data_IF_051150043088
#
_entry.id   IF_051150043088
#
_cell.length_a   1.000
_cell.length_b   1.000
_cell.length_c   1.000
_cell.angle_alpha   90.00
_cell.angle_beta   90.00
_cell.angle_gamma   90.00
#
_symmetry.space_group_name_H-M   'P 1'
#
loop_
_entity.id
_entity.type
_entity.pdbx_description
1 polymer ?
#
# COMPACT_ATOMS: atom_id res chain seq x y z
N UNK A 1 23.80 12.40 19.68
CA UNK A 1 24.83 12.08 18.83
C UNK A 1 24.24 9.98 19.10
N UNK A 2 23.93 9.37 18.48
CA UNK A 2 22.61 8.30 19.07
C UNK A 2 23.77 7.29 20.19
N UNK A 3 25.23 7.28 19.79
CA UNK A 3 26.28 7.00 21.01
C UNK A 3 26.70 7.41 21.97
N UNK A 4 26.03 8.82 22.44
CA UNK A 4 25.78 9.16 23.54
C UNK A 4 24.76 8.27 24.80
N UNK A 5 23.83 7.67 23.93
CA UNK A 5 23.22 6.82 24.73
C UNK A 5 23.43 5.09 25.02
N UNK A 6 24.45 5.04 24.25
CA UNK A 6 25.64 3.55 24.62
C UNK A 6 25.21 3.18 25.91
N UNK A 7 26.13 3.80 26.97
CA UNK A 7 26.06 3.19 28.23
C UNK A 7 25.00 2.99 29.14
N UNK A 8 24.24 3.90 28.99
CA UNK A 8 22.88 3.86 29.32
C UNK A 8 21.92 2.47 28.79
N UNK A 9 22.15 2.19 27.23
CA UNK A 9 21.59 1.29 26.61
C UNK A 9 21.89 -0.06 27.02
N UNK A 10 23.54 -0.05 27.00
CA UNK A 10 24.40 -1.28 27.65
C UNK A 10 23.77 -1.85 29.23
N UNK A 11 23.51 -0.99 29.99
CA UNK A 11 23.49 -0.67 31.33
C UNK A 11 21.96 -1.05 31.53
N UNK A 12 21.50 -1.09 30.65
CA UNK A 12 19.53 -2.29 30.47
C UNK A 12 19.58 -3.12 29.77
N UNK A 13 20.94 -4.01 29.71
CA UNK A 13 21.12 -5.04 28.74
C UNK A 13 20.45 -4.53 27.25
N UNK A 14 20.68 -3.37 26.89
CA UNK A 14 20.88 -3.42 25.25
C UNK A 14 21.76 -3.53 24.93
N UNK A 15 21.75 -3.43 23.40
CA UNK A 15 23.16 -3.35 22.92
C UNK A 15 22.80 -2.13 21.41
N UNK A 16 23.87 -0.91 21.32
CA UNK A 16 23.84 -0.50 20.62
C UNK A 16 24.83 -0.71 19.53
N UNK A 17 24.34 -1.26 18.40
CA UNK A 17 24.80 -1.30 17.17
C UNK A 17 24.93 -0.32 16.05
N UNK A 18 26.68 0.06 15.58
CA UNK A 18 26.22 1.39 14.48
C UNK A 18 27.34 0.69 13.42
N UNK A 19 26.91 0.79 12.13
CA UNK A 19 27.54 0.06 10.99
C UNK A 19 27.43 1.40 9.82
N UNK A 20 28.11 1.58 9.00
CA UNK A 20 28.65 2.54 8.05
C UNK A 20 30.16 2.30 7.18
N UNK A 21 30.37 2.42 6.12
CA UNK A 21 31.22 2.25 5.05
C UNK A 21 32.39 3.34 5.45
N UNK A 22 33.58 3.02 5.45
CA UNK A 22 34.73 3.62 5.35
C UNK A 22 34.85 4.51 4.36
N UNK A 23 34.79 5.70 4.62
CA UNK A 23 35.16 7.00 3.82
C UNK A 23 34.24 7.45 2.18
N UNK A 24 34.46 6.06 1.18
CA UNK A 24 34.14 6.22 -0.34
C UNK A 24 33.19 5.70 -0.70
N UNK A 25 31.83 4.89 0.23
CA UNK A 25 31.13 4.40 -0.79
C UNK A 25 29.71 5.91 -0.83
N UNK A 26 29.28 5.36 -2.45
CA UNK A 26 27.85 6.23 -2.31
C UNK A 26 26.44 5.41 -1.57
N UNK A 27 25.86 6.57 -0.77
CA UNK A 27 24.58 6.02 -0.09
C UNK A 27 23.69 4.63 -0.66
N UNK A 28 23.91 3.70 -0.38
CA UNK A 28 22.42 2.46 -0.93
C UNK A 28 21.22 2.64 -0.87
N UNK A 29 21.10 3.26 -0.10
CA UNK A 29 19.61 3.64 -0.08
C UNK A 29 19.10 3.21 1.17
N UNK A 30 17.32 3.25 1.60
CA UNK A 30 16.71 3.43 2.48
C UNK A 30 16.75 1.71 2.85
N UNK A 31 16.54 0.94 1.58
CA UNK A 31 16.19 -0.77 1.85
C UNK A 31 17.82 -1.80 1.89
N UNK A 32 18.67 -1.05 1.84
CA UNK A 32 20.38 -1.39 2.24
C UNK A 32 20.15 -1.39 3.55
N UNK A 33 19.58 -0.28 4.02
CA UNK A 33 19.99 0.70 5.58
C UNK A 33 18.94 -0.54 6.56
N UNK A 34 18.09 -0.59 5.91
CA UNK A 34 17.05 -1.52 6.91
C UNK A 34 17.98 -2.64 6.68
N UNK A 35 17.96 -3.45 5.83
CA UNK A 35 18.35 -5.06 5.40
C UNK A 35 19.80 -5.00 6.44
N UNK A 36 21.06 -4.01 6.39
CA UNK A 36 21.95 -4.03 7.31
C UNK A 36 21.37 -3.93 9.20
N UNK A 37 20.76 -3.02 8.77
CA UNK A 37 20.64 -2.92 10.69
C UNK A 37 19.69 -4.34 10.80
N UNK A 38 18.77 -4.98 10.29
CA UNK A 38 18.59 -5.98 10.17
C UNK A 38 19.31 -7.06 10.77
N UNK A 39 19.94 -7.74 9.75
CA UNK A 39 21.57 -8.69 9.96
C UNK A 39 22.13 -8.10 11.15
N UNK A 40 22.16 -6.66 11.37
CA UNK A 40 22.98 -6.56 13.13
C UNK A 40 22.37 -7.03 14.00
N UNK A 41 21.02 -7.17 13.98
CA UNK A 41 20.15 -7.17 15.10
C UNK A 41 20.02 -8.78 15.93
N UNK A 42 19.74 -8.94 16.82
CA UNK A 42 19.30 -10.24 17.56
C UNK A 42 17.65 -10.71 17.82
N UNK A 43 17.09 -9.45 17.69
CA UNK A 43 15.91 -10.09 18.72
C UNK A 43 14.67 -10.47 18.02
N UNK A 44 13.98 -11.38 18.35
CA UNK A 44 12.56 -12.06 17.70
C UNK A 44 12.34 -11.60 17.14
N UNK A 45 11.66 -10.14 17.38
CA UNK A 45 10.76 -9.26 17.08
C UNK A 45 11.83 -7.95 16.37
N UNK A 46 11.42 -7.79 15.11
CA UNK A 46 11.41 -6.35 14.43
C UNK A 46 10.48 -5.13 14.58
N UNK A 47 11.23 -3.77 15.38
CA UNK A 47 10.48 -2.71 15.31
C UNK A 47 11.47 -1.47 14.73
N UNK A 48 10.36 -1.01 13.33
CA UNK A 48 11.04 0.22 12.64
C UNK A 48 10.87 1.15 12.99
N UNK A 49 12.11 2.12 13.03
CA UNK A 49 11.91 3.73 13.47
C UNK A 49 13.12 4.53 12.28
N UNK A 50 12.20 5.68 11.78
CA UNK A 50 13.16 6.13 10.99
C UNK A 50 13.67 6.94 11.87
N UNK A 51 15.02 7.73 11.38
CA UNK A 51 16.04 8.35 12.57
C UNK A 51 16.00 9.84 12.69
N UNK A 52 14.36 10.42 11.72
CA UNK A 52 13.60 11.47 12.20
C UNK A 52 12.62 11.55 12.90
N UNK A 53 12.21 10.27 13.18
CA UNK A 53 10.73 10.53 13.84
C UNK A 53 10.97 9.74 15.42
N UNK A 54 9.96 9.96 16.41
CA UNK A 54 9.61 10.26 17.81
C UNK A 54 8.63 8.49 17.87
N UNK A 55 8.98 7.57 18.55
CA UNK A 55 8.27 6.65 19.13
C UNK A 55 7.58 6.83 20.01
N UNK A 56 6.43 6.69 20.48
CA UNK A 56 5.50 7.13 21.37
C UNK A 56 5.59 5.72 22.54
N UNK A 57 5.53 6.17 23.90
CA UNK A 57 6.59 5.42 25.15
C UNK A 57 5.63 3.73 25.15
N UNK A 58 4.18 3.67 25.05
CA UNK A 58 3.58 2.54 24.85
C UNK A 58 3.66 1.90 23.31
N UNK A 59 4.41 2.35 22.12
CA UNK A 59 4.79 1.73 20.92
C UNK A 59 4.78 0.36 21.38
N UNK A 60 6.19 -0.01 21.75
CA UNK A 60 6.57 -2.00 21.36
C UNK A 60 5.54 -3.03 22.58
N UNK A 61 4.95 -2.14 23.84
CA UNK A 61 3.95 -3.22 24.42
C UNK A 61 2.76 -3.49 23.59
N UNK A 62 2.48 -2.29 23.20
CA UNK A 62 1.24 -1.95 22.42
C UNK A 62 0.73 -3.30 20.95
N UNK A 63 2.02 -2.86 20.15
CA UNK A 63 2.44 -4.07 18.92
C UNK A 63 2.82 -5.38 19.03
N UNK A 64 3.68 -5.62 20.33
CA UNK A 64 3.64 -6.59 20.75
C UNK A 64 2.38 -7.13 21.04
N UNK A 65 1.63 -6.84 21.53
CA UNK A 65 0.52 -7.52 22.15
C UNK A 65 -0.38 -7.81 20.71
N UNK A 66 -0.53 -7.11 19.62
CA UNK A 66 -0.96 -7.05 18.91
C UNK A 66 -0.54 -8.35 17.99
N UNK A 67 0.68 -8.48 17.50
CA UNK A 67 1.49 -8.74 16.89
C UNK A 67 1.51 -10.89 17.04
N UNK A 68 0.94 -10.86 18.78
CA UNK A 68 1.02 -12.34 19.44
C UNK A 68 -0.42 -12.66 19.13
N UNK A 69 -1.55 -11.68 19.06
CA UNK A 69 -3.08 -12.52 19.01
C UNK A 69 -2.97 -13.34 18.07
N UNK A 70 -3.46 -14.18 17.97
CA UNK A 70 -4.19 -15.43 17.37
C UNK A 70 -4.96 -14.97 16.20
N UNK A 71 -5.23 -15.33 15.18
CA UNK A 71 -6.72 -15.08 14.58
C UNK A 71 -8.17 -15.74 15.39
N UNK A 72 -9.19 -14.97 15.35
CA UNK A 72 -10.31 -14.63 16.27
C UNK A 72 -10.99 -15.51 15.30
N UNK A 73 -11.21 -15.98 14.11
CA UNK A 73 -12.07 -16.67 13.19
C UNK A 73 -11.47 -17.58 12.30
N UNK A 74 -11.51 -19.48 12.82
CA UNK A 74 -11.95 -20.41 11.57
C UNK A 74 -10.91 -21.22 11.54
N UNK A 75 -11.49 -22.63 12.05
CA UNK A 75 -11.25 -23.44 12.04
C UNK A 75 -9.44 -23.90 11.97
N UNK A 76 -9.45 -25.29 13.29
CA UNK A 76 -8.35 -26.05 13.37
C UNK A 76 -6.99 -25.23 13.12
N UNK A 77 -6.44 -25.16 14.90
CA UNK A 77 -4.71 -24.62 14.99
C UNK A 77 -3.76 -25.60 14.43
N UNK A 78 -3.98 -26.89 13.81
CA UNK A 78 -3.32 -28.12 13.22
C UNK A 78 -3.20 -27.57 11.95
N UNK A 79 -3.53 -26.83 11.03
CA UNK A 79 -3.22 -26.73 9.60
C UNK A 79 -2.84 -25.53 9.45
N UNK A 80 -2.52 -24.53 9.93
CA UNK A 80 -2.07 -23.40 9.71
C UNK A 80 -0.44 -23.15 9.95
N UNK A 81 0.78 -23.26 9.37
CA UNK A 81 2.03 -22.91 10.29
C UNK A 81 1.76 -21.18 10.84
N UNK A 82 3.02 -20.97 11.38
CA UNK A 82 2.91 -19.98 12.05
C UNK A 82 2.63 -18.12 11.31
N UNK A 83 1.57 -18.05 12.03
CA UNK A 83 1.12 -16.44 11.97
C UNK A 83 1.72 -15.76 11.05
N UNK A 84 2.12 -14.92 9.89
CA UNK A 84 3.29 -14.20 9.48
C UNK A 84 2.27 -12.55 9.15
N UNK A 85 2.59 -11.62 10.14
CA UNK A 85 1.84 -10.36 10.12
C UNK A 85 2.80 -9.23 10.37
N UNK A 86 2.22 -8.22 9.41
CA UNK A 86 2.78 -6.92 9.88
C UNK A 86 1.87 -5.69 10.41
N UNK A 87 2.62 -5.46 11.78
CA UNK A 87 1.63 -4.89 12.98
C UNK A 87 2.30 -3.21 12.44
N UNK A 88 1.23 -2.08 11.92
CA UNK A 88 1.64 -1.01 12.49
C UNK A 88 0.50 -0.13 13.12
N UNK A 89 0.44 0.99 13.24
CA UNK A 89 -0.41 1.86 13.88
C UNK A 89 -0.97 3.39 13.44
N UNK A 90 -1.89 4.02 14.27
CA UNK A 90 -1.93 5.71 13.60
C UNK A 90 -0.83 5.85 14.02
N UNK A 91 -0.58 7.21 13.90
CA UNK A 91 0.39 8.48 13.77
C UNK A 91 -0.22 9.61 13.22
N UNK A 92 0.29 10.33 13.50
CA UNK A 92 0.49 11.95 13.53
C UNK A 92 1.82 12.49 12.78
N UNK A 93 1.62 13.80 12.08
CA UNK A 93 2.82 14.36 11.38
C UNK A 93 3.47 15.39 12.05
N UNK A 94 4.35 15.85 12.04
CA UNK A 94 4.97 17.18 12.56
C UNK A 94 5.52 18.07 10.98
N UNK A 95 5.48 18.88 10.51
CA UNK A 95 3.95 19.56 10.46
C UNK A 95 3.08 18.85 10.61
N UNK A 96 1.66 19.49 10.81
CA UNK A 96 0.26 18.97 11.44
C UNK A 96 -0.29 18.74 9.94
N UNK A 97 -0.65 19.89 9.58
CA UNK A 97 -0.75 19.76 7.79
C UNK A 97 -0.06 19.12 6.64
N UNK A 98 1.12 18.55 7.22
CA UNK A 98 1.33 17.85 6.06
C UNK A 98 1.17 16.21 5.18
N UNK A 99 0.39 16.19 4.24
CA UNK A 99 -0.30 14.96 3.52
C UNK A 99 -1.05 14.51 4.27
N UNK A 100 -2.25 16.11 5.07
CA UNK A 100 -3.47 15.19 5.51
C UNK A 100 -4.50 14.65 5.37
N UNK A 101 -4.60 14.49 4.16
CA UNK A 101 -6.04 13.49 3.39
C UNK A 101 -5.06 11.93 3.56
N UNK A 102 -3.56 11.98 3.27
CA UNK A 102 -3.31 10.57 3.43
C UNK A 102 -2.83 9.71 4.77
N UNK A 103 -2.68 11.32 6.10
CA UNK A 103 -2.80 10.83 7.18
C UNK A 103 -4.06 10.29 7.75
N UNK A 104 -4.80 10.95 7.60
CA UNK A 104 -6.27 10.84 7.10
C UNK A 104 -7.11 9.28 7.15
N UNK A 105 -6.63 8.90 5.81
CA UNK A 105 -6.76 7.54 5.29
C UNK A 105 -6.22 6.73 5.92
N UNK A 106 -5.22 6.55 6.28
CA UNK A 106 -4.42 5.75 6.77
C UNK A 106 -4.54 5.25 8.77
N UNK A 107 -4.95 6.43 8.98
CA UNK A 107 -5.53 6.50 10.52
C UNK A 107 -6.86 5.60 10.63
N UNK A 108 -8.06 6.28 9.43
CA UNK A 108 -9.29 5.91 10.03
C UNK A 108 -9.91 4.83 8.50
N UNK A 109 -8.74 3.89 7.87
CA UNK A 109 -9.09 2.84 6.92
C UNK A 109 -9.70 1.75 8.07
N UNK A 110 -10.59 1.11 7.99
CA UNK A 110 -11.16 -0.20 8.44
C UNK A 110 -10.12 -1.08 8.77
N UNK A 111 -10.12 -1.97 9.36
CA UNK A 111 -8.84 -3.18 9.61
C UNK A 111 -8.77 -4.43 8.80
N UNK A 112 -10.22 -4.56 8.56
CA UNK A 112 -10.70 -5.41 7.56
C UNK A 112 -10.69 -4.75 6.07
N UNK A 113 -9.79 -3.62 5.58
CA UNK A 113 -9.32 -3.11 4.67
C UNK A 113 -8.32 -2.80 4.16
N UNK A 114 -7.15 -3.42 5.35
CA UNK A 114 -5.72 -3.12 4.98
C UNK A 114 -5.39 -3.39 4.12
N UNK A 115 -5.89 -4.46 3.96
CA UNK A 115 -5.31 -5.94 2.83
C UNK A 115 -5.88 -5.60 1.50
N UNK A 116 -6.94 -4.69 1.12
CA UNK A 116 -8.02 -4.77 0.33
C UNK A 116 -7.67 -3.46 -0.32
N UNK A 117 -7.61 -2.25 0.35
CA UNK A 117 -7.14 -1.34 -0.24
C UNK A 117 -5.97 -0.82 -0.76
N UNK A 118 -5.15 -1.72 -0.87
CA UNK A 118 -3.59 -1.55 -0.85
C UNK A 118 -3.28 -1.27 -2.75
N UNK A 119 -3.85 -1.20 -3.03
CA UNK A 119 -4.35 -0.43 -4.90
C UNK A 119 -4.17 1.36 -5.31
N UNK A 120 -4.47 1.91 -3.89
CA UNK A 120 -4.54 3.47 -4.21
C UNK A 120 -3.13 3.84 -4.21
N UNK A 121 -3.27 5.26 -4.57
CA UNK A 121 -1.69 6.47 -4.74
C UNK A 121 -0.91 6.28 -3.60
N UNK A 122 -1.37 6.04 -2.10
CA UNK A 122 -1.31 6.06 -0.75
C UNK A 122 -0.47 4.87 -0.35
N UNK A 123 -0.04 4.12 -0.78
CA UNK A 123 0.07 2.87 -0.05
C UNK A 123 1.90 2.62 0.04
N UNK A 124 1.73 2.09 1.07
CA UNK A 124 1.07 0.80 2.09
C UNK A 124 -0.25 1.16 3.15
N UNK A 125 -1.00 0.32 2.89
CA UNK A 125 -2.13 1.22 4.19
C UNK A 125 -1.47 1.27 5.20
N UNK A 126 -0.53 0.77 5.91
CA UNK A 126 0.39 1.27 7.14
C UNK A 126 1.39 1.77 6.93
N UNK A 127 2.01 2.74 7.25
CA UNK A 127 2.74 3.83 6.96
C UNK A 127 4.47 3.01 7.68
N UNK A 128 5.39 3.25 6.72
CA UNK A 128 6.83 3.06 7.23
C UNK A 128 6.95 4.73 8.03
N UNK A 129 7.36 4.44 9.13
CA UNK A 129 8.24 3.44 9.97
C UNK A 129 7.28 2.74 11.24
N UNK A 130 6.18 2.71 11.06
CA UNK A 130 5.07 2.38 12.10
C UNK A 130 5.45 0.76 12.42
N UNK A 131 5.85 -0.19 10.93
CA UNK A 131 6.18 -1.63 11.43
C UNK A 131 6.21 -2.26 12.30
N UNK A 132 5.78 -3.38 13.14
CA UNK A 132 6.45 -4.18 14.07
C UNK A 132 5.99 -5.56 13.11
N UNK A 133 6.83 -6.51 13.26
CA UNK A 133 6.75 -7.84 13.00
C UNK A 133 7.67 -8.94 13.65
N UNK A 134 7.73 -9.89 13.49
CA UNK A 134 8.28 -11.27 14.25
C UNK A 134 9.69 -11.04 13.21
N UNK A 135 10.71 -11.49 13.48
CA UNK A 135 11.81 -11.85 12.71
C UNK A 135 11.53 -12.98 11.54
N UNK A 136 10.70 -13.61 11.84
CA UNK A 136 10.68 -15.08 10.55
C UNK A 136 9.62 -14.48 9.45
N UNK A 137 8.91 -13.50 9.52
CA UNK A 137 8.03 -12.49 8.85
C UNK A 137 9.01 -11.42 7.37
N UNK A 138 9.84 -10.97 7.87
CA UNK A 138 10.74 -10.70 7.45
C UNK A 138 11.51 -12.00 6.81
N UNK A 139 12.40 -12.42 7.16
CA UNK A 139 12.89 -14.37 6.57
C UNK A 139 12.53 -14.41 5.26
N UNK A 140 11.05 -14.59 5.45
CA UNK A 140 10.15 -15.05 4.39
C UNK A 140 10.33 -14.58 2.84
N UNK A 141 10.84 -12.82 3.30
CA UNK A 141 10.81 -12.48 1.73
C UNK A 141 11.97 -12.26 1.26
N UNK A 142 12.84 -13.35 -0.11
CA UNK A 142 13.56 -13.09 -0.34
C UNK A 142 14.27 -11.52 -0.74
N UNK A 143 15.61 -11.64 -0.35
CA UNK A 143 16.38 -10.64 -0.39
C UNK A 143 15.90 -9.72 0.19
N UNK A 144 14.61 -9.14 1.42
CA UNK A 144 14.62 -8.73 2.00
C UNK A 144 13.80 -7.24 1.28
N UNK A 145 14.20 -6.30 2.28
CA UNK A 145 13.48 -5.01 1.06
C UNK A 145 14.36 -4.89 -0.13
N UNK A 146 14.18 -4.01 -1.31
CA UNK A 146 15.11 -3.77 -1.94
C UNK A 146 15.77 -2.96 -2.21
N UNK A 147 17.29 -3.09 -2.48
CA UNK A 147 18.90 -2.44 -2.14
C UNK A 147 18.72 -1.85 -3.76
N UNK A 148 17.71 -1.44 -4.65
CA UNK A 148 17.85 -0.78 -5.92
C UNK A 148 18.10 0.29 -5.81
N UNK A 149 18.20 1.15 -4.24
CA UNK A 149 18.69 2.32 -3.90
C UNK A 149 17.95 3.61 -4.44
N UNK A 150 18.33 4.55 -4.34
CA UNK A 150 17.33 5.95 -4.52
C UNK A 150 16.23 5.69 -5.43
N UNK A 151 14.90 6.35 -5.44
CA UNK A 151 13.73 6.51 -6.23
C UNK A 151 13.08 5.10 -6.23
N UNK A 152 13.85 3.67 -5.54
CA UNK A 152 12.77 2.39 -5.21
C UNK A 152 11.96 2.97 -4.09
N UNK A 153 10.39 2.34 -3.70
CA UNK A 153 9.82 2.02 -2.68
C UNK A 153 9.82 1.22 -2.02
N UNK A 154 10.89 0.82 -1.70
CA UNK A 154 11.43 -0.39 -0.96
C UNK A 154 10.32 -1.26 -0.28
N UNK A 155 9.72 -0.27 0.88
CA UNK A 155 8.26 -0.22 1.74
C UNK A 155 7.27 -1.04 0.91
N UNK A 156 6.84 -0.77 0.20
CA UNK A 156 5.54 -0.81 -0.63
C UNK A 156 6.28 -2.12 -1.43
N UNK A 157 7.29 -1.88 -2.07
CA UNK A 157 7.76 -3.92 -2.78
C UNK A 157 7.52 -4.60 -1.28
N UNK A 158 8.26 -4.40 -0.48
CA UNK A 158 8.14 -5.28 0.68
C UNK A 158 6.86 -5.58 0.77
N UNK A 159 5.98 -4.67 1.26
CA UNK A 159 4.78 -4.88 1.55
C UNK A 159 3.84 -5.47 0.79
N UNK A 160 3.94 -5.55 -0.63
CA UNK A 160 3.25 -6.68 -1.69
C UNK A 160 3.57 -7.75 -1.46
N UNK A 161 5.30 -7.99 -1.53
CA UNK A 161 5.74 -9.45 -1.08
C UNK A 161 5.06 -9.95 -0.07
N UNK A 162 5.14 -9.61 0.99
CA UNK A 162 4.46 -9.87 2.33
C UNK A 162 3.31 -10.56 1.72
N UNK A 163 2.25 -9.57 1.67
CA UNK A 163 0.49 -10.34 1.13
C UNK A 163 0.48 -10.94 0.04
N UNK A 164 1.81 -11.31 -1.22
CA UNK A 164 1.55 -12.38 -2.19
C UNK A 164 1.91 -13.69 -1.40
N UNK A 165 2.53 -13.35 -0.80
CA UNK A 165 3.00 -15.05 0.58
C UNK A 165 1.92 -15.26 1.43
N UNK A 166 0.99 -14.63 1.49
CA UNK A 166 -0.72 -14.89 2.51
C UNK A 166 -0.13 -13.84 3.78
N UNK A 167 0.92 -13.05 3.52
CA UNK A 167 0.90 -12.87 5.51
C UNK A 167 -0.05 -11.47 5.59
N UNK A 168 -0.45 -11.50 6.86
CA UNK A 168 -1.62 -10.69 7.23
C UNK A 168 -1.31 -9.01 7.49
N UNK A 169 -2.03 -8.13 7.16
CA UNK A 169 -1.78 -6.76 7.75
C UNK A 169 -2.82 -6.85 9.58
N UNK A 170 -2.24 -6.21 10.56
CA UNK A 170 -3.07 -5.27 11.62
C UNK A 170 -2.51 -3.49 11.67
N UNK A 171 -3.78 -3.28 12.28
CA UNK A 171 -2.85 -1.93 12.71
C UNK A 171 -3.43 -2.05 14.09
N UNK A 172 -2.56 -1.42 15.17
CA UNK A 172 -3.02 -0.64 16.69
C UNK A 172 -3.18 0.66 16.31
N UNK A 173 -4.96 0.60 16.90
CA UNK A 173 -5.58 1.92 16.69
C UNK A 173 -5.31 2.87 17.30
N UNK A 174 -4.23 3.26 18.16
CA UNK A 174 -3.78 3.94 18.55
C UNK A 174 -2.30 4.90 18.52
N UNK A 175 -2.32 6.20 18.24
CA UNK A 175 -0.84 6.78 17.85
C UNK A 175 -0.01 7.12 18.59
N UNK A 176 1.04 5.83 17.83
CA UNK A 176 2.03 5.26 18.71
C UNK A 176 3.53 5.90 17.61
N UNK A 177 3.48 6.82 16.89
CA UNK A 177 4.34 7.43 16.27
C UNK A 177 4.81 9.16 16.21
N UNK A 178 5.06 9.79 16.02
CA UNK A 178 5.41 10.75 15.33
C UNK A 178 6.45 10.73 14.18
N UNK A 179 5.84 11.01 13.02
CA UNK A 179 6.20 10.94 11.77
C UNK A 179 6.70 12.42 11.55
N UNK A 180 8.13 12.77 11.24
CA UNK A 180 8.73 13.78 10.82
C UNK A 180 8.46 13.99 9.42
N UNK A 181 7.79 15.06 8.57
CA UNK A 181 7.56 15.47 7.51
C UNK A 181 8.95 16.62 7.56
N UNK A 182 10.10 16.51 6.13
CA UNK A 182 10.76 17.55 5.77
C UNK A 182 11.15 17.36 3.90
N UNK A 183 10.76 18.37 3.48
CA UNK A 183 11.05 18.86 1.82
C UNK A 183 12.58 17.71 1.13
N UNK A 184 13.42 17.51 2.17
CA UNK A 184 14.40 16.53 1.80
C UNK A 184 13.93 14.70 1.84
N UNK A 185 12.62 14.52 2.37
CA UNK A 185 11.91 12.86 2.81
C UNK A 185 12.56 12.40 1.50
N UNK A 186 13.27 11.32 1.24
CA UNK A 186 13.79 10.08 0.97
C UNK A 186 12.24 9.94 -0.35
N UNK A 187 11.66 9.73 0.26
CA UNK A 187 9.72 9.74 -0.65
C UNK A 187 9.59 10.42 -1.92
N UNK A 188 10.10 11.67 -1.44
CA UNK A 188 10.08 12.55 -2.55
C UNK A 188 11.37 12.20 -4.00
N UNK A 189 11.93 11.34 -3.79
CA UNK A 189 12.78 10.60 -4.84
C UNK A 189 12.37 9.66 -5.77
N UNK A 190 11.06 9.29 -5.30
CA UNK A 190 10.20 7.99 -5.80
C UNK A 190 9.25 8.30 -6.70
N UNK A 191 9.25 8.50 -8.19
CA UNK A 191 8.42 9.51 -8.92
C UNK A 191 6.91 8.50 -9.08
N UNK A 192 5.91 9.19 -9.62
CA UNK A 192 4.26 9.07 -9.60
C UNK A 192 4.13 7.78 -10.79
N UNK A 193 5.03 7.76 -11.59
CA UNK A 193 5.11 6.34 -12.41
C UNK A 193 5.83 4.92 -11.58
N UNK A 194 6.77 5.51 -11.39
CA UNK A 194 6.93 4.01 -9.94
C UNK A 194 6.14 3.63 -9.43
N UNK A 195 5.56 4.31 -9.11
CA UNK A 195 4.22 3.75 -7.71
C UNK A 195 3.13 3.48 -8.82
N UNK A 196 2.93 4.15 -9.50
CA UNK A 196 1.79 3.67 -10.88
C UNK A 196 2.18 2.33 -11.21
N UNK A 197 3.17 1.88 -11.84
CA UNK A 197 3.70 0.88 -12.50
C UNK A 197 3.70 -0.35 -11.95
N UNK A 198 4.16 0.03 -10.18
CA UNK A 198 3.76 -1.37 -9.18
C UNK A 198 2.51 -1.51 -8.84
N UNK A 199 1.88 -0.70 -8.84
CA UNK A 199 -0.20 -0.75 -8.32
C UNK A 199 -0.66 -1.60 -9.27
N UNK A 200 0.06 -1.21 -10.59
CA UNK A 200 -1.34 -1.80 -12.23
C UNK A 200 -0.54 -3.59 -12.10
N UNK A 201 0.77 -3.29 -12.01
CA UNK A 201 1.16 -4.71 -12.13
C UNK A 201 0.98 -5.93 -11.05
N UNK A 202 0.34 -5.70 -9.93
CA UNK A 202 0.30 -6.09 -9.00
C UNK A 202 -1.91 -6.27 -8.98
N UNK A 203 -2.29 -5.33 -9.36
CA UNK A 203 -3.63 -5.31 -9.62
C UNK A 203 -4.18 -6.04 -11.03
N UNK A 204 -3.18 -6.18 -11.51
CA UNK A 204 -3.32 -7.15 -12.85
C UNK A 204 -2.92 -8.60 -12.27
N UNK A 205 -2.20 -8.59 -11.70
CA UNK A 205 -1.62 -10.40 -11.42
C UNK A 205 -2.38 -10.64 -10.61
N UNK A 206 -2.85 -9.93 -9.60
CA UNK A 206 -3.56 -10.59 -7.91
C UNK A 206 -5.10 -10.78 -8.63
N UNK A 207 -5.84 -9.86 -9.36
CA UNK A 207 -7.38 -9.64 -9.52
C UNK A 207 -7.63 -10.09 -11.13
N UNK A 208 -7.15 -9.49 -11.67
CA UNK A 208 -7.23 -9.30 -13.53
C UNK A 208 -6.90 -11.09 -14.34
N UNK A 209 -5.74 -11.39 -14.00
CA UNK A 209 -5.49 -12.30 -15.25
C UNK A 209 -4.83 -13.33 -14.39
N UNK A 210 -4.54 -13.61 -13.00
CA UNK A 210 -4.48 -14.95 -12.35
C UNK A 210 -5.29 -15.87 -12.86
N UNK A 211 -5.87 -17.26 -12.14
CA UNK A 211 -6.28 -18.30 -12.54
C UNK A 211 -7.42 -17.91 -11.29
N UNK A 212 -8.73 -17.63 -11.71
CA UNK A 212 -9.95 -17.42 -11.06
C UNK A 212 -9.92 -16.03 -10.64
N UNK A 213 -9.07 -15.23 -11.90
CA UNK A 213 -9.49 -13.67 -11.37
C UNK A 213 -10.97 -13.31 -11.99
N UNK A 214 -10.97 -11.55 -12.10
CA UNK A 214 -11.82 -11.28 -12.88
C UNK A 214 -12.66 -11.24 -14.42
N UNK A 215 -13.70 -12.42 -14.67
CA UNK A 215 -13.73 -12.34 -15.83
C UNK A 215 -14.14 -11.16 -16.97
N UNK A 216 -14.59 -10.15 -16.35
CA UNK A 216 -14.74 -8.81 -16.89
C UNK A 216 -14.92 -7.46 -15.74
N UNK A 217 -14.95 -6.69 -16.04
CA UNK A 217 -14.62 -5.26 -15.28
C UNK A 217 -15.01 -4.46 -16.02
N UNK A 218 -15.87 -2.96 -15.38
CA UNK A 218 -15.69 -1.30 -15.62
C UNK A 218 -15.02 -0.77 -14.94
N UNK A 219 -14.39 0.34 -15.87
CA UNK A 219 -13.56 1.55 -15.31
C UNK A 219 -14.98 2.62 -14.90
N UNK A 220 -14.74 3.18 -13.61
CA UNK A 220 -15.46 3.69 -12.84
C UNK A 220 -14.72 5.36 -13.28
N UNK A 221 -14.71 6.13 -13.78
CA UNK A 221 -13.90 7.02 -14.55
C UNK A 221 -13.71 7.26 -15.91
N UNK A 222 -14.44 8.10 -16.96
CA UNK A 222 -14.77 8.03 -18.39
C UNK A 222 -13.49 9.56 -18.47
N UNK A 223 -12.67 9.41 -17.41
CA UNK A 223 -11.72 10.94 -17.81
C UNK A 223 -10.65 10.63 -17.87
N UNK A 224 -9.45 11.62 -17.59
CA UNK A 224 -8.11 11.65 -17.57
C UNK A 224 -7.56 9.92 -17.11
N UNK A 225 -8.13 9.89 -15.71
CA UNK A 225 -6.82 8.56 -15.03
C UNK A 225 -7.76 7.20 -15.39
N UNK A 226 -8.85 7.17 -15.56
CA UNK A 226 -9.60 6.14 -16.01
C UNK A 226 -9.28 5.40 -17.36
N UNK A 227 -8.88 6.50 -18.25
CA UNK A 227 -8.69 6.60 -19.53
C UNK A 227 -6.81 6.49 -19.45
N UNK A 228 -5.93 6.63 -18.70
CA UNK A 228 -5.05 6.25 -18.12
C UNK A 228 -4.85 4.93 -17.53
N UNK A 229 -5.49 4.49 -16.65
CA UNK A 229 -5.54 2.82 -16.38
C UNK A 229 -5.75 2.13 -17.73
N UNK A 230 -6.48 2.28 -18.17
CA UNK A 230 -7.30 1.35 -19.57
C UNK A 230 -5.93 1.34 -19.99
N UNK A 231 -5.32 2.46 -20.97
CA UNK A 231 -3.91 2.35 -21.57
C UNK A 231 -3.19 1.50 -20.60
N UNK A 232 -2.67 1.66 -19.39
CA UNK A 232 -1.86 1.10 -19.32
C UNK A 232 -1.86 -0.50 -18.89
N UNK A 233 -2.64 -1.13 -19.13
CA UNK A 233 -3.16 -2.58 -18.87
C UNK A 233 -2.48 -3.41 -19.94
N UNK A 234 -1.92 -4.75 -19.61
CA UNK A 234 -1.59 -5.51 -20.72
C UNK A 234 -3.21 -5.64 -21.30
N UNK A 235 -2.23 -6.68 -22.82
CA UNK A 235 -3.15 -6.94 -23.38
C UNK A 235 -4.36 -7.74 -22.33
N UNK A 236 -4.02 -8.57 -21.75
CA UNK A 236 -4.76 -9.80 -21.23
C UNK A 236 -6.11 -9.25 -20.84
N UNK A 237 -5.43 -8.14 -19.49
CA UNK A 237 -6.21 -7.23 -18.53
C UNK A 237 -7.40 -6.55 -19.34
N UNK A 238 -6.45 -5.87 -20.44
CA UNK A 238 -7.41 -5.28 -21.02
C UNK A 238 -8.31 -5.36 -21.86
N UNK A 239 -8.47 -6.74 -22.43
CA UNK A 239 -9.83 -7.55 -23.23
C UNK A 239 -10.87 -7.89 -22.49
N UNK A 240 -10.48 -7.75 -20.77
CA UNK A 240 -12.05 -7.83 -19.90
C UNK A 240 -12.23 -6.82 -19.48
N UNK A 241 -11.94 -5.46 -20.34
CA UNK A 241 -12.50 -3.98 -19.78
C UNK A 241 -13.87 -4.40 -20.57
N UNK A 242 -15.03 -4.08 -19.82
CA UNK A 242 -16.56 -4.19 -20.25
C UNK A 242 -17.03 -2.45 -21.12
N UNK A 243 -16.06 -1.26 -20.30
CA UNK A 243 -16.67 -0.17 -20.37
C UNK A 243 -15.94 0.70 -19.47
N UNK A 244 -16.54 2.02 -19.62
CA UNK A 244 -16.27 3.00 -18.63
C UNK A 244 -18.02 3.38 -17.87
N UNK A 245 -17.89 3.85 -16.79
CA UNK A 245 -19.01 4.42 -16.00
C UNK A 245 -18.49 5.71 -15.68
N UNK A 246 -19.55 6.81 -15.76
CA UNK A 246 -19.71 8.55 -14.92
C UNK A 246 -20.92 8.94 -14.88
N UNK A 247 -20.25 9.60 -14.05
CA UNK A 247 -22.18 10.58 -13.66
C UNK A 247 -22.28 12.02 -14.18
N UNK A 248 -20.67 12.11 -15.31
CA UNK A 248 -20.93 13.35 -16.02
C UNK A 248 -21.47 13.27 -17.51
N UNK A 249 -22.86 13.85 -17.57
CA UNK A 249 -23.67 14.00 -18.76
C UNK A 249 -23.02 13.83 -19.87
N UNK A 250 -22.34 14.79 -20.05
CA UNK A 250 -21.40 15.12 -21.56
C UNK A 250 -20.55 14.28 -21.55
N UNK A 251 -20.11 12.85 -20.79
CA UNK A 251 -18.73 12.09 -20.79
C UNK A 251 -19.72 11.17 -21.37
N UNK A 252 -21.00 10.72 -20.66
CA UNK A 252 -22.13 9.73 -21.12
C UNK A 252 -22.74 10.29 -22.18
N UNK A 253 -22.94 11.62 -22.89
CA UNK A 253 -23.74 11.56 -24.39
C UNK A 253 -22.47 11.46 -25.19
N UNK A 254 -21.44 11.12 -25.11
CA UNK A 254 -20.57 10.52 -25.86
C UNK A 254 -20.75 9.47 -26.46
N UNK A 255 -21.30 8.77 -25.64
CA UNK A 255 -21.64 7.33 -25.76
C UNK A 255 -20.32 6.34 -25.48
N UNK A 256 -19.42 6.84 -26.14
CA UNK A 256 -17.92 5.32 -26.08
C UNK A 256 -16.96 6.14 -25.93
N UNK A 257 -15.77 5.67 -25.53
CA UNK A 257 -14.73 5.57 -26.02
C UNK A 257 -13.39 5.06 -27.06
N UNK A 258 -12.97 5.99 -27.88
CA UNK A 258 -12.06 4.87 -29.15
C UNK A 258 -10.46 4.49 -28.64
N UNK A 259 -9.81 3.92 -28.35
CA UNK A 259 -8.51 3.89 -27.90
C UNK A 259 -7.67 4.06 -29.26
N UNK A 260 -7.71 5.37 -29.93
CA UNK A 260 -6.77 5.64 -30.73
C UNK A 260 -5.82 5.60 -31.56
N UNK A 261 -4.85 5.24 -30.40
CA UNK A 261 -3.15 5.03 -30.16
C UNK A 261 -3.29 3.25 -30.21
N UNK A 262 -4.27 2.50 -30.17
CA UNK A 262 -4.44 0.62 -30.58
C UNK A 262 -3.65 0.12 -31.86
N UNK A 263 -3.07 -0.36 -31.84
CA UNK A 263 -2.55 -1.28 -32.79
C UNK A 263 -3.49 -1.81 -33.67
N UNK A 264 -4.67 -2.27 -32.75
CA UNK A 264 -5.59 -3.12 -33.39
C UNK A 264 -6.49 -2.60 -34.62
N UNK A 265 -7.10 -3.46 -35.25
CA UNK A 265 -7.86 -2.86 -36.45
C UNK A 265 -9.22 -4.07 -36.36
N UNK A 266 -10.64 -3.37 -36.21
CA UNK A 266 -10.64 -2.02 -35.59
C UNK A 266 -10.73 -1.75 -34.17
N UNK A 267 -10.07 -0.21 -34.14
CA UNK A 267 -9.64 0.14 -33.23
C UNK A 267 -10.67 -0.55 -31.58
N UNK A 268 -10.58 -0.28 -30.44
CA UNK A 268 -10.95 -0.97 -29.72
C UNK A 268 -12.00 0.37 -29.30
N UNK A 269 -13.05 -0.22 -28.92
CA UNK A 269 -14.72 0.79 -28.68
C UNK A 269 -15.07 0.67 -27.05
N UNK A 270 -15.13 0.95 -26.13
CA UNK A 270 -15.51 1.11 -25.11
C UNK A 270 -16.78 2.02 -24.64
N UNK A 271 -17.73 1.08 -24.57
CA UNK A 271 -19.45 1.98 -23.94
C UNK A 271 -18.91 3.09 -22.55
N UNK A 272 -19.54 4.22 -22.47
CA UNK A 272 -20.08 5.19 -21.18
C UNK A 272 -20.92 5.10 -21.27
N UNK A 273 -21.41 4.47 -19.95
CA UNK A 273 -22.63 4.04 -19.31
C UNK A 273 -23.20 5.20 -17.87
N UNK A 274 -24.07 5.23 -17.69
CA UNK A 274 -24.21 6.01 -16.29
C UNK A 274 -23.85 4.87 -15.01
N UNK A 275 -23.21 5.62 -14.10
CA UNK A 275 -22.86 4.30 -13.12
C UNK A 275 -24.20 3.94 -11.92
N UNK A 276 -25.48 4.04 -12.39
CA UNK A 276 -26.53 2.59 -11.91
C UNK A 276 -26.70 1.81 -13.21
N UNK A 277 -25.87 1.50 -14.20
CA UNK A 277 -26.18 0.66 -15.12
C UNK A 277 -24.78 0.17 -15.13
N UNK A 278 -23.93 0.22 -13.90
CA UNK A 278 -22.94 -0.61 -13.89
C UNK A 278 -22.68 -2.01 -13.56
N UNK A 279 -22.29 -2.48 -14.31
CA UNK A 279 -21.98 -4.10 -13.68
C UNK A 279 -20.79 -4.41 -13.50
N UNK A 280 -20.79 -4.96 -12.08
CA UNK A 280 -19.79 -5.41 -11.07
C UNK A 280 -19.01 -6.15 -11.88
N UNK A 281 -17.70 -6.89 -11.69
CA UNK A 281 -16.77 -5.87 -10.79
C UNK A 281 -16.19 -4.61 -11.32
N UNK A 282 -15.94 -3.65 -10.52
CA UNK A 282 -15.50 -2.37 -10.76
C UNK A 282 -14.07 -2.09 -10.71
N UNK A 283 -13.39 -1.25 -11.84
CA UNK A 283 -12.30 -0.71 -11.12
C UNK A 283 -12.21 1.07 -11.05
N UNK A 284 -12.45 1.48 -9.41
CA UNK A 284 -12.83 2.75 -9.48
C UNK A 284 -11.61 3.86 -9.23
N UNK A 285 -11.43 4.35 -10.46
CA UNK A 285 -10.44 5.61 -10.83
C UNK A 285 -10.74 7.32 -10.50
N UNK A 286 -11.41 7.03 -9.46
CA UNK A 286 -11.84 8.78 -8.81
C UNK A 286 -11.45 8.69 -7.31
N UNK A 287 -10.69 9.59 -7.37
CA UNK A 287 -10.28 10.12 -5.73
C UNK A 287 -11.19 10.25 -4.78
N UNK A 288 -10.95 9.71 -3.92
CA UNK A 288 -11.85 9.81 -2.38
C UNK A 288 -11.76 10.80 -1.90
N UNK A 289 -12.69 11.28 -1.34
CA UNK A 289 -13.13 12.85 -0.43
C UNK A 289 -11.98 13.81 -0.70
N UNK A 290 -12.56 14.18 -2.37
CA UNK A 290 -11.89 15.53 -3.28
C UNK A 290 -13.05 16.55 -2.75
N UNK A 291 -14.44 15.98 -3.59
CA UNK A 291 -15.52 17.24 -3.47
C UNK A 291 -16.52 16.60 -2.46
N UNK A 292 -17.54 17.59 -2.22
CA UNK A 292 -18.61 17.64 -1.29
C UNK A 292 -19.28 17.15 -2.57
N UNK A 293 -19.64 15.67 -3.57
CA UNK A 293 -20.06 15.56 -5.04
C UNK A 293 -20.47 14.16 -5.38
N UNK A 294 -21.20 13.66 -4.07
CA UNK A 294 -22.08 12.22 -4.14
C UNK A 294 -21.45 11.38 -4.18
N UNK A 295 -19.72 11.05 -4.22
CA UNK A 295 -19.68 10.10 -4.98
C UNK A 295 -19.60 8.60 -4.34
N UNK A 296 -18.98 9.23 -2.88
CA UNK A 296 -19.34 8.14 -1.65
C UNK A 296 -20.84 7.60 -1.56
N UNK A 297 -21.91 8.73 -2.01
CA UNK A 297 -23.50 8.41 -2.41
C UNK A 297 -23.68 7.72 -3.30
N UNK A 298 -23.21 7.86 -3.90
CA UNK A 298 -23.26 6.94 -5.46
C UNK A 298 -23.00 5.42 -5.36
N UNK A 299 -21.79 5.12 -5.19
CA UNK A 299 -21.02 4.03 -4.58
C UNK A 299 -21.93 3.83 -3.67
N UNK A 300 -22.31 3.77 -2.53
CA UNK A 300 -23.57 3.14 -1.30
C UNK A 300 -24.34 2.62 -2.14
N UNK A 301 -25.26 3.71 -2.80
CA UNK A 301 -26.70 3.23 -3.29
C UNK A 301 -26.59 2.51 -4.14
N UNK A 302 -24.93 1.80 -4.97
CA UNK A 302 -24.93 0.31 -5.21
C UNK A 302 -25.01 -0.91 -4.80
N UNK A 303 -24.84 -0.88 -3.15
CA UNK A 303 -25.31 -2.00 -2.26
C UNK A 303 -23.97 -3.39 -2.88
N UNK A 304 -22.54 -2.46 -3.23
CA UNK A 304 -21.19 -3.36 -3.58
C UNK A 304 -20.71 -3.80 -2.58
N UNK A 305 -19.84 -4.40 -1.94
CA UNK A 305 -18.79 -4.92 -1.13
C UNK A 305 -17.08 -4.29 -1.74
N UNK A 306 -16.76 -3.85 -1.00
CA UNK A 306 -15.05 -3.60 -1.16
C UNK A 306 -14.46 -4.81 -1.30
N UNK A 307 -13.28 -5.07 -2.06
CA UNK A 307 -12.59 -6.44 -2.44
C UNK A 307 -13.36 -7.26 -3.34
N UNK A 308 -14.24 -7.18 -3.33
CA UNK A 308 -15.13 -8.43 -3.79
C UNK A 308 -15.92 -7.69 -5.45
N UNK A 309 -16.19 -6.65 -5.19
CA UNK A 309 -17.39 -6.39 -6.38
C UNK A 309 -16.81 -4.60 -6.81
N UNK A 310 -15.59 -4.24 -6.21
CA UNK A 310 -14.93 -3.12 -6.53
C UNK A 310 -13.49 -3.01 -5.52
N UNK A 311 -12.56 -2.39 -6.53
CA UNK A 311 -11.32 -1.81 -5.70
C UNK A 311 -10.97 -0.28 -6.61
N UNK A 312 -10.41 0.46 -5.18
CA UNK A 312 -9.98 1.59 -5.71
C UNK A 312 -8.59 1.69 -5.99
N UNK A 313 -8.47 2.21 -7.34
CA UNK A 313 -6.85 2.77 -7.97
C UNK A 313 -7.02 4.34 -8.22
N UNK A 314 -7.54 4.89 -7.40
CA UNK A 314 -7.37 6.60 -7.11
C UNK A 314 -5.91 7.12 -6.68
#
# INVERSE_FOLDING_TARGET
MVEEFRTSLENRGGRLVIGGSNGDQQPKGCGFAKNKAIEQSSGEFLCFLDSDDVIAPRRLEAQLAEARKKKENGCDAATHGPQHVLVGSRFHRIPEASTARYTQWANTLPQHLLDVQVFTSHGPTIIMPTWFCARETYSRIPGGFSEQGKGTPEDLIFFYKHLDLGGSIRRVDEDLLMYRYHPNATTFSISEETIWELRLRRLEERLLICPGGWQGFTIWNAGKQGKRFYRGLCQKARSKVRGFCDVDPKKIARGEYVFEESPLRPKPRLPIVHFTQVRPPLVICVKINLMPGGFEENLASLGLTEGRDYVHFA
#
